data_IF_255947492756
#
_entry.id   IF_255947492756
#
_cell.length_a   1.000
_cell.length_b   1.000
_cell.length_c   1.000
_cell.angle_alpha   90.00
_cell.angle_beta   90.00
_cell.angle_gamma   90.00
#
_symmetry.space_group_name_H-M   'P 1'
#
loop_
_entity.id
_entity.type
_entity.pdbx_description
1 polymer ?
#
# COMPACT_ATOMS: atom_id res chain seq x y z
N UNK A 1 5.11 9.79 12.18
CA UNK A 1 5.30 8.81 11.28
C UNK A 1 6.11 8.05 12.07
N UNK A 2 5.29 6.66 11.11
CA UNK A 2 6.58 5.43 11.93
C UNK A 2 7.39 4.96 10.57
N UNK A 3 8.46 3.96 10.78
CA UNK A 3 9.31 3.04 9.99
C UNK A 3 8.52 2.35 9.15
N UNK A 4 8.96 2.14 8.36
CA UNK A 4 8.53 1.39 7.13
C UNK A 4 9.22 -0.23 7.36
N UNK A 5 7.91 -0.91 7.25
CA UNK A 5 8.28 -2.92 8.29
C UNK A 5 9.60 -2.96 7.25
N UNK A 6 9.93 -2.78 6.04
CA UNK A 6 11.08 -3.31 5.35
C UNK A 6 12.59 -2.36 5.44
N UNK A 7 12.29 -1.52 5.61
CA UNK A 7 13.59 -0.42 5.44
C UNK A 7 13.61 0.74 6.74
N UNK A 8 14.33 0.09 7.87
CA UNK A 8 13.99 0.84 9.43
C UNK A 8 14.85 2.11 9.53
N UNK A 9 15.34 2.89 8.30
CA UNK A 9 15.77 4.26 7.62
C UNK A 9 14.70 4.86 7.26
N UNK A 10 13.63 4.09 6.60
CA UNK A 10 12.84 5.04 6.13
C UNK A 10 11.46 5.69 7.07
N UNK A 11 10.97 6.72 6.84
CA UNK A 11 10.00 7.08 8.16
C UNK A 11 8.73 7.13 6.55
N UNK A 12 7.40 6.70 7.06
CA UNK A 12 6.42 7.00 5.89
C UNK A 12 4.90 6.60 6.84
N UNK A 13 4.14 7.61 6.26
CA UNK A 13 2.40 8.12 6.54
C UNK A 13 1.57 6.77 6.22
N UNK A 14 2.25 6.05 5.12
CA UNK A 14 1.33 5.05 4.58
C UNK A 14 1.38 4.20 5.54
N UNK A 15 0.15 3.37 5.50
CA UNK A 15 -0.26 1.98 6.89
C UNK A 15 -1.22 1.91 5.79
N UNK A 16 -1.06 0.15 6.02
CA UNK A 16 -2.08 -0.88 6.11
C UNK A 16 -3.05 -1.33 7.16
N UNK A 17 -3.95 -0.64 7.27
CA UNK A 17 -5.04 -1.18 8.78
C UNK A 17 -5.12 -2.21 8.95
N UNK A 18 -5.15 -3.18 7.52
CA UNK A 18 -5.62 -4.57 7.93
C UNK A 18 -4.85 -5.40 8.58
N UNK A 19 -3.51 -5.05 8.34
CA UNK A 19 -1.92 -5.62 9.45
C UNK A 19 -1.37 -4.91 10.12
N UNK A 20 -1.50 -3.37 10.06
CA UNK A 20 -1.11 -2.74 11.40
C UNK A 20 0.51 -2.59 11.28
N UNK A 21 0.91 -2.04 9.89
CA UNK A 21 2.26 -2.31 9.03
C UNK A 21 2.01 -1.12 8.34
N UNK A 22 3.36 -0.25 8.75
CA UNK A 22 3.75 0.80 7.85
C UNK A 22 4.82 0.40 6.68
N UNK A 23 4.40 0.69 5.30
CA UNK A 23 5.68 0.97 4.21
C UNK A 23 5.79 2.08 3.55
N UNK A 24 6.82 2.43 3.23
CA UNK A 24 7.43 3.61 2.47
C UNK A 24 6.92 3.22 0.45
N UNK A 25 6.88 4.68 0.27
CA UNK A 25 6.55 4.13 -1.06
C UNK A 25 6.93 3.10 -2.47
N UNK A 26 8.00 2.76 -2.00
CA UNK A 26 8.61 1.63 -2.79
C UNK A 26 8.11 0.11 -2.57
N UNK A 27 7.96 -0.26 -1.25
CA UNK A 27 7.24 -0.97 -0.47
C UNK A 27 5.91 -1.12 -0.49
N UNK A 28 4.86 0.12 -0.99
CA UNK A 28 3.81 -0.02 -0.94
C UNK A 28 2.99 -0.75 -1.73
N UNK A 29 2.20 -2.08 -1.40
CA UNK A 29 1.78 -2.99 -1.92
C UNK A 29 0.50 -2.98 -1.19
N UNK A 30 -0.91 -3.57 -1.84
CA UNK A 30 -1.46 -3.95 -0.77
C UNK A 30 -0.63 -6.17 -0.78
N UNK A 31 -0.73 -6.39 0.78
CA UNK A 31 -0.45 -7.75 1.27
C UNK A 31 -1.28 -8.48 0.74
N UNK A 32 -2.17 -8.40 0.73
CA UNK A 32 -3.72 -9.54 0.40
C UNK A 32 -4.36 -9.12 -0.42
N UNK A 33 -4.18 -8.60 -1.69
CA UNK A 33 -4.99 -8.33 -2.82
C UNK A 33 -6.46 -9.04 -3.19
N UNK A 34 -6.07 -10.32 -3.05
CA UNK A 34 -7.24 -11.39 -3.05
C UNK A 34 -8.50 -11.19 -1.34
N UNK A 35 -7.92 -11.63 -0.96
CA UNK A 35 -8.73 -11.76 0.48
C UNK A 35 -9.95 -10.47 0.63
N UNK A 36 -10.42 -10.32 1.26
CA UNK A 36 -12.00 -9.58 1.65
C UNK A 36 -11.43 -8.37 2.76
N UNK A 37 -11.07 -7.44 2.80
CA UNK A 37 -10.30 -6.21 3.13
C UNK A 37 -11.97 -5.32 3.53
N UNK A 38 -12.15 -4.60 4.90
CA UNK A 38 -13.65 -3.80 4.67
C UNK A 38 -12.89 -2.40 4.44
N UNK A 39 -11.15 -2.19 4.84
CA UNK A 39 -10.78 -0.77 4.50
C UNK A 39 -10.40 -0.83 2.65
N UNK A 40 -11.08 -1.54 2.54
CA UNK A 40 -10.52 -1.03 0.61
C UNK A 40 -10.94 -0.50 0.15
N UNK A 41 -12.18 0.22 0.66
CA UNK A 41 -12.58 1.69 0.05
C UNK A 41 -12.11 3.19 0.28
N UNK A 42 -11.13 2.94 1.60
CA UNK A 42 -10.82 3.89 1.87
C UNK A 42 -9.56 3.87 1.94
N UNK A 43 -8.76 2.85 1.31
CA UNK A 43 -7.00 2.51 1.40
C UNK A 43 -5.92 3.13 0.18
N UNK A 44 -5.46 3.82 0.83
CA UNK A 44 -4.39 5.10 -0.19
C UNK A 44 -3.73 4.09 -0.88
N UNK A 45 -2.80 2.42 -0.04
CA UNK A 45 -2.30 1.82 -1.03
C UNK A 45 -3.12 1.06 -2.10
N UNK A 46 -4.05 0.51 -1.74
CA UNK A 46 -5.44 0.02 -2.94
C UNK A 46 -5.34 0.60 -4.03
N UNK A 47 -5.56 1.99 -3.72
CA UNK A 47 -6.44 3.08 -5.21
C UNK A 47 -4.79 3.40 -5.78
N UNK A 48 -3.86 3.41 -5.34
CA UNK A 48 -2.74 3.82 -5.96
C UNK A 48 -2.05 2.37 -6.39
N UNK A 49 -2.38 1.65 -5.91
CA UNK A 49 -1.64 -0.06 -6.87
C UNK A 49 -2.75 -0.12 -7.88
N UNK A 50 -3.79 0.04 -7.90
CA UNK A 50 -4.96 -0.58 -8.98
C UNK A 50 -5.01 0.62 -9.64
N UNK A 51 -4.58 2.32 -9.91
CA UNK A 51 -3.83 3.03 -10.71
C UNK A 51 -2.89 3.10 -11.73
N UNK A 52 -1.89 2.51 -11.13
CA UNK A 52 -0.85 1.93 -11.47
C UNK A 52 -1.31 1.29 -12.05
N UNK A 53 -1.70 -0.07 -12.66
CA UNK A 53 -1.87 -1.14 -13.41
C UNK A 53 -2.61 -0.40 -14.47
N UNK A 54 -3.45 0.52 -14.41
CA UNK A 54 -3.88 1.57 -15.77
C UNK A 54 -3.42 1.71 -16.78
N UNK A 55 -1.98 2.51 -16.06
CA UNK A 55 -1.45 3.25 -17.00
C UNK A 55 -0.35 2.32 -17.92
N UNK A 56 -0.27 1.02 -17.79
CA UNK A 56 0.63 -0.08 -18.85
C UNK A 56 -0.24 -0.13 -20.00
N UNK A 57 -2.01 0.00 -19.82
CA UNK A 57 -2.91 -0.16 -21.51
C UNK A 57 -2.59 0.83 -22.43
N UNK A 58 -1.72 1.96 -22.46
CA UNK A 58 -1.34 2.29 -23.92
C UNK A 58 -0.14 2.80 -23.71
N UNK A 59 0.77 2.05 -23.48
CA UNK A 59 2.30 1.88 -24.19
C UNK A 59 2.39 1.09 -24.86
#
# INVERSE_FOLDING_TARGET
MEKCVNHKDRLTSYSCVKHGVYMCEECMHCTDPTIYCKFRQSCPIWYTEKNNKSDDIFS
#
